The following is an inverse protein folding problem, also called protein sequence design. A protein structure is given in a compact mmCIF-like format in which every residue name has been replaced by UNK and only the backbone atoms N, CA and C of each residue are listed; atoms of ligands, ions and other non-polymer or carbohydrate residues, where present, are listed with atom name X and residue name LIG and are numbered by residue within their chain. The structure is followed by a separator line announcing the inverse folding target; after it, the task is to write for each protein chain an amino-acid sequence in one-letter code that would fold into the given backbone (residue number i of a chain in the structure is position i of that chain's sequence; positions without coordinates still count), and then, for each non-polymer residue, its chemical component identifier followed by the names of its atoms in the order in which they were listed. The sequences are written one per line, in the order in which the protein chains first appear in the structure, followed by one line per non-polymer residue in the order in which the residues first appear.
data_IF_109787300105
#
_entry.id   IF_109787300105
#
_cell.length_a   1.000
_cell.length_b   1.000
_cell.length_c   1.000
_cell.angle_alpha   90.00
_cell.angle_beta   90.00
_cell.angle_gamma   90.00
#
_symmetry.space_group_name_H-M   'P 1'
#
loop_
_entity.id
_entity.type
_entity.pdbx_description
1 polymer ?
#
# COMPACT_ATOMS: atom_id res chain seq x y z
N UNK A 1 26.73 7.43 -7.58
CA UNK A 1 26.05 7.18 -8.60
C UNK A 1 25.09 5.97 -8.38
N UNK A 2 24.61 5.43 -7.71
CA UNK A 2 23.58 4.39 -7.34
C UNK A 2 22.17 4.84 -7.59
N UNK A 3 22.10 6.43 -6.54
CA UNK A 3 20.70 6.85 -6.56
C UNK A 3 20.05 7.01 -7.91
N UNK A 4 21.15 7.70 -9.24
CA UNK A 4 20.43 7.91 -10.50
C UNK A 4 19.49 6.74 -11.20
N UNK A 5 19.78 5.47 -10.69
CA UNK A 5 19.00 4.47 -11.40
C UNK A 5 17.92 4.33 -10.64
N UNK A 6 17.85 4.47 -9.20
CA UNK A 6 16.56 4.09 -8.43
C UNK A 6 15.15 5.34 -9.09
N UNK A 7 15.24 6.38 -9.45
CA UNK A 7 14.28 7.35 -10.28
C UNK A 7 14.17 6.86 -11.49
N UNK A 8 14.97 6.48 -12.54
CA UNK A 8 14.81 6.13 -13.71
C UNK A 8 13.52 4.85 -14.04
N UNK A 9 13.84 3.79 -13.03
CA UNK A 9 13.33 2.44 -12.61
C UNK A 9 11.80 2.99 -12.14
N UNK A 10 11.61 4.19 -11.55
CA UNK A 10 10.06 4.47 -10.83
C UNK A 10 9.52 4.89 -11.79
N UNK A 11 9.87 5.68 -13.38
CA UNK A 11 8.98 6.32 -14.38
C UNK A 11 8.52 4.96 -15.35
N UNK A 12 9.45 4.26 -15.23
CA UNK A 12 9.15 2.87 -16.51
C UNK A 12 8.52 1.98 -15.72
N UNK A 13 8.09 1.53 -14.53
CA UNK A 13 6.96 0.34 -14.16
C UNK A 13 6.09 1.30 -13.56
N UNK A 14 5.61 2.53 -13.32
CA UNK A 14 4.62 2.79 -13.34
C UNK A 14 3.34 2.85 -14.62
N UNK A 15 3.87 2.11 -15.66
CA UNK A 15 2.86 2.42 -17.20
C UNK A 15 2.18 0.89 -17.30
N UNK A 16 3.01 -0.37 -16.74
CA UNK A 16 2.48 -1.43 -16.64
C UNK A 16 1.75 -1.92 -15.50
N UNK A 17 1.34 -1.21 -14.70
CA UNK A 17 0.92 -2.11 -13.53
C UNK A 17 -0.22 -1.07 -12.95
N UNK A 18 -0.79 -0.21 -13.89
CA UNK A 18 -2.21 0.51 -13.74
C UNK A 18 -3.12 0.02 -13.48
N UNK A 19 -3.70 -0.35 -12.48
CA UNK A 19 -5.14 -1.23 -12.40
C UNK A 19 -6.09 -0.26 -12.81
N UNK A 20 -5.98 0.58 -13.16
CA UNK A 20 -7.23 1.23 -13.77
C UNK A 20 -7.62 1.18 -14.97
N UNK A 21 -6.51 -0.12 -15.85
CA UNK A 21 -6.61 -0.14 -17.56
C UNK A 21 -7.31 -1.35 -17.26
N UNK A 22 -7.62 -2.85 -15.97
CA UNK A 22 -8.10 -3.64 -16.01
C UNK A 22 -9.90 -3.11 -15.77
N UNK A 23 -10.19 -1.77 -15.64
CA UNK A 23 -11.74 -1.54 -15.56
C UNK A 23 -12.73 -1.81 -16.73
N UNK A 24 -13.44 -2.26 -16.78
CA UNK A 24 -14.69 -2.28 -17.18
C UNK A 24 -15.09 -0.69 -17.38
N UNK A 25 -15.55 -0.08 -18.61
CA UNK A 25 -16.53 0.74 -18.85
C UNK A 25 -17.49 1.36 -18.03
N UNK A 26 -17.80 0.40 -16.95
CA UNK A 26 -19.84 0.35 -16.53
C UNK A 26 -18.43 1.05 -15.30
N UNK A 27 -17.32 0.70 -14.70
CA UNK A 27 -16.95 0.95 -13.07
C UNK A 27 -16.44 2.24 -13.56
N UNK A 28 -16.06 2.97 -14.85
CA UNK A 28 -15.21 4.08 -15.54
C UNK A 28 -16.25 5.05 -15.23
N UNK A 29 -17.74 4.96 -15.40
CA UNK A 29 -19.01 6.01 -15.63
C UNK A 29 -19.55 5.87 -14.45
N UNK A 30 -19.67 5.21 -13.22
CA UNK A 30 -19.93 5.31 -11.73
C UNK A 30 -18.86 6.34 -11.64
N UNK A 31 -17.50 6.48 -11.82
CA UNK A 31 -16.01 7.19 -11.04
C UNK A 31 -16.24 9.01 -11.55
N UNK A 32 -17.77 9.52 -11.96
CA UNK A 32 -17.97 10.60 -12.19
C UNK A 32 -18.89 11.85 -11.33
N UNK A 33 -19.98 10.72 -10.66
CA UNK A 33 -20.22 11.48 -9.80
C UNK A 33 -20.16 11.15 -7.70
N UNK A 34 -19.71 12.16 -7.49
CA UNK A 34 -19.85 12.46 -5.80
C UNK A 34 -19.76 11.48 -4.48
N UNK A 35 -18.05 10.97 -4.72
CA UNK A 35 -18.28 10.78 -3.34
C UNK A 35 -17.16 11.84 -2.38
N UNK A 36 -17.81 13.05 -2.27
CA UNK A 36 -17.16 13.78 -1.30
C UNK A 36 -17.31 13.27 -0.03
N UNK A 37 -15.54 13.07 0.62
CA UNK A 37 -15.68 12.42 1.88
C UNK A 37 -16.09 13.11 2.68
N UNK A 38 -17.28 12.37 3.85
CA UNK A 38 -17.57 13.23 5.01
C UNK A 38 -16.31 12.55 6.26
N UNK A 39 -15.17 13.35 6.60
CA UNK A 39 -14.39 13.07 7.49
C UNK A 39 -14.93 13.43 9.24
N UNK A 40 -14.81 12.44 9.81
CA UNK A 40 -15.35 12.37 11.12
C UNK A 40 -14.66 13.61 12.06
N UNK A 41 -15.27 14.14 13.23
CA UNK A 41 -14.81 15.33 13.80
C UNK A 41 -13.33 15.18 14.66
N UNK A 42 -13.11 13.66 15.06
CA UNK A 42 -12.16 13.08 15.88
C UNK A 42 -10.99 13.11 14.76
N UNK A 43 -11.06 12.99 13.48
CA UNK A 43 -10.21 12.37 12.38
C UNK A 43 -8.77 13.38 12.56
N UNK A 44 -8.80 15.10 12.86
CA UNK A 44 -7.63 15.91 12.76
C UNK A 44 -6.74 15.20 13.67
N UNK A 45 -7.50 15.14 15.18
CA UNK A 45 -6.66 14.72 16.36
C UNK A 45 -6.20 13.43 16.44
N UNK A 46 -6.67 12.52 16.06
CA UNK A 46 -6.20 10.95 16.01
C UNK A 46 -5.04 10.63 14.94
N UNK A 47 -4.78 11.82 13.42
CA UNK A 47 -4.11 11.78 12.23
C UNK A 47 -2.74 12.67 13.09
N UNK A 48 -2.95 13.81 14.05
CA UNK A 48 -2.12 14.28 14.99
C UNK A 48 -0.76 13.38 15.84
N UNK A 49 -2.22 12.61 16.81
CA UNK A 49 -1.20 11.86 17.42
C UNK A 49 -0.03 11.00 16.62
N UNK A 50 -0.84 10.25 15.74
CA UNK A 50 0.16 9.40 14.97
C UNK A 50 1.63 10.06 14.17
N UNK A 51 1.23 11.29 13.70
CA UNK A 51 2.07 12.16 13.44
C UNK A 51 3.42 12.76 14.43
N UNK A 52 2.53 12.58 15.70
CA UNK A 52 4.04 12.95 16.77
C UNK A 52 4.59 11.32 17.31
N UNK A 53 4.19 10.62 16.57
CA UNK A 53 4.96 9.30 16.73
C UNK A 53 5.87 9.07 15.88
N UNK A 54 5.89 9.71 14.53
CA UNK A 54 6.62 9.38 13.72
C UNK A 54 7.89 10.44 13.32
N UNK A 55 8.65 9.76 12.29
CA UNK A 55 9.38 10.91 11.81
C UNK A 55 10.39 10.60 10.10
N UNK A 56 10.07 11.96 9.83
CA UNK A 56 11.00 11.66 8.09
C UNK A 56 12.35 11.40 8.16
N UNK A 57 12.65 10.99 7.05
CA UNK A 57 14.17 10.38 7.15
C UNK A 57 14.54 11.77 6.68
N UNK A 58 16.10 11.61 6.40
CA UNK A 58 16.52 13.23 5.87
C UNK A 58 16.35 12.92 4.15
N UNK A 59 16.18 14.23 3.08
CA UNK A 59 16.40 14.17 1.88
C UNK A 59 16.93 15.34 1.67
N UNK A 60 17.79 15.28 0.52
CA UNK A 60 18.37 16.51 -0.04
C UNK A 60 17.30 17.35 -0.43
N UNK A 61 17.71 18.88 -0.49
CA UNK A 61 16.66 19.70 -0.72
C UNK A 61 16.08 20.01 -2.14
N UNK A 62 16.71 19.83 -3.27
CA UNK A 62 15.95 19.27 -4.52
C UNK A 62 15.03 18.07 -4.05
N UNK A 63 15.69 17.02 -3.66
CA UNK A 63 14.11 15.92 -3.40
C UNK A 63 12.84 16.87 -2.70
N UNK A 64 13.22 17.25 -1.90
CA UNK A 64 12.33 17.65 -0.48
C UNK A 64 11.14 18.90 -1.56
N UNK A 65 12.26 19.71 -2.57
CA UNK A 65 11.19 20.77 -3.25
C UNK A 65 10.77 19.94 -4.26
N UNK A 66 11.43 19.12 -4.85
CA UNK A 66 10.77 18.55 -6.19
C UNK A 66 9.15 17.56 -5.72
N UNK A 67 8.92 17.07 -4.52
CA UNK A 67 7.99 16.52 -3.98
C UNK A 67 7.06 17.79 -3.48
N UNK A 68 7.20 18.61 -2.58
CA UNK A 68 6.09 19.89 -2.52
C UNK A 68 5.79 20.22 -3.60
N UNK A 69 6.79 20.84 -5.05
CA UNK A 69 6.32 21.33 -6.04
C UNK A 69 5.33 20.68 -6.94
N UNK A 70 5.54 18.37 -6.84
CA UNK A 70 4.74 17.35 -7.49
C UNK A 70 3.32 17.74 -6.88
N UNK A 71 3.25 18.25 -5.56
CA UNK A 71 2.25 17.88 -4.50
C UNK A 71 1.46 19.31 -5.19
N UNK A 72 1.68 20.32 -5.15
CA UNK A 72 1.76 21.80 -5.25
C UNK A 72 0.92 21.29 -6.66
N UNK A 73 1.01 21.45 -7.72
CA UNK A 73 1.09 21.05 -9.43
C UNK A 73 -0.24 19.78 -8.72
N UNK A 74 -0.13 18.55 -8.77
CA UNK A 74 -1.42 18.06 -8.22
C UNK A 74 -2.75 18.84 -7.81
N UNK A 75 -2.31 19.70 -6.66
CA UNK A 75 -3.80 19.92 -6.31
C UNK A 75 -4.30 21.83 -6.90
N UNK A 76 -3.40 21.93 -7.65
CA UNK A 76 -3.94 22.77 -8.83
C UNK A 76 -5.00 22.36 -9.90
N UNK A 77 -4.87 21.02 -10.22
CA UNK A 77 -6.05 19.89 -10.96
C UNK A 77 -7.11 20.33 -10.47
N UNK A 78 -8.12 21.27 -10.63
CA UNK A 78 -10.00 21.44 -10.14
C UNK A 78 -10.76 20.27 -9.11
N UNK A 79 -10.83 20.35 -8.27
CA UNK A 79 -11.85 19.63 -7.74
C UNK A 79 -13.22 19.12 -8.66
N UNK A 80 -14.04 20.01 -9.15
CA UNK A 80 -15.18 19.76 -10.24
C UNK A 80 -14.50 20.31 -11.72
N UNK A 81 -14.92 19.40 -12.79
CA UNK A 81 -15.13 18.27 -13.11
C UNK A 81 -13.62 17.17 -12.62
N UNK A 82 -12.91 17.35 -12.29
CA UNK A 82 -11.73 16.17 -12.09
C UNK A 82 -11.33 15.91 -10.96
N UNK A 83 -11.73 15.43 -9.89
CA UNK A 83 -11.85 15.13 -8.57
C UNK A 83 -11.32 13.72 -8.69
N UNK A 84 -11.47 12.57 -9.64
CA UNK A 84 -10.78 11.25 -10.08
C UNK A 84 -8.95 12.00 -10.29
N UNK A 85 -8.92 12.46 -11.33
CA UNK A 85 -7.38 12.83 -12.15
C UNK A 85 -6.45 13.75 -10.78
N UNK A 86 -6.86 15.06 -9.87
CA UNK A 86 -6.66 15.14 -9.05
C UNK A 86 -5.99 14.28 -7.46
N UNK A 87 -7.11 13.24 -7.20
CA UNK A 87 -6.79 13.15 -6.11
C UNK A 87 -5.85 11.29 -6.40
N UNK A 88 -5.93 11.02 -8.18
CA UNK A 88 -5.01 10.11 -8.59
C UNK A 88 -3.16 10.43 -8.27
N UNK A 89 -3.57 11.60 -8.80
CA UNK A 89 -2.04 12.54 -8.90
C UNK A 89 -1.43 12.77 -7.54
N UNK A 90 -2.38 13.62 -6.60
CA UNK A 90 -1.64 13.36 -5.35
C UNK A 90 -1.47 12.29 -4.35
N UNK A 91 -2.19 11.14 -4.65
CA UNK A 91 -1.92 10.13 -4.26
C UNK A 91 -0.55 9.20 -4.72
N UNK A 92 -0.37 9.35 -5.88
CA UNK A 92 1.10 9.23 -6.77
C UNK A 92 2.37 9.57 -6.31
N UNK A 93 1.75 11.31 -5.37
CA UNK A 93 3.29 12.07 -5.09
C UNK A 93 3.22 11.64 -3.32
N UNK A 94 2.25 11.28 -2.73
CA UNK A 94 2.10 10.80 -1.56
C UNK A 94 2.69 9.25 -1.06
N UNK A 95 2.59 8.32 -2.20
CA UNK A 95 3.23 7.35 -2.19
C UNK A 95 4.70 7.58 -2.71
N UNK A 96 4.79 8.17 -3.40
CA UNK A 96 6.23 8.24 -3.84
C UNK A 96 7.43 9.22 -2.48
N UNK A 97 6.10 9.94 -1.56
CA UNK A 97 6.96 10.50 -0.12
C UNK A 97 7.30 9.52 0.41
N UNK A 98 6.36 8.91 1.07
CA UNK A 98 5.87 7.37 1.92
C UNK A 98 7.49 6.55 1.95
N UNK A 99 7.37 5.83 -0.02
CA UNK A 99 8.57 5.18 -0.38
C UNK A 99 10.07 5.53 -0.27
N UNK A 100 9.98 6.95 0.30
CA UNK A 100 11.00 7.92 0.44
C UNK A 100 11.45 8.11 1.64
N UNK A 101 10.42 7.12 2.95
CA UNK A 101 10.40 7.64 4.05
C UNK A 101 10.10 8.84 4.51
N UNK A 102 9.28 9.52 4.00
CA UNK A 102 8.46 11.11 4.49
C UNK A 102 6.86 10.53 4.93
N UNK A 103 6.90 10.31 6.03
CA UNK A 103 5.52 9.73 6.32
C UNK A 103 4.95 11.09 7.34
N UNK A 104 5.40 11.90 8.03
CA UNK A 104 5.32 13.32 8.11
C UNK A 104 4.55 14.34 7.12
N UNK A 105 5.35 14.15 6.01
CA UNK A 105 4.80 15.07 4.84
C UNK A 105 3.74 14.62 4.27
N UNK A 106 3.77 13.28 4.44
CA UNK A 106 2.01 12.35 3.93
C UNK A 106 1.03 12.96 4.82
N UNK A 107 0.84 12.75 5.84
CA UNK A 107 -0.22 12.88 6.96
C UNK A 107 -0.17 14.44 7.12
N UNK A 108 0.52 15.20 6.84
CA UNK A 108 0.44 16.79 6.17
C UNK A 108 -1.21 16.72 5.46
N UNK A 109 -0.23 16.47 4.63
CA UNK A 109 -1.41 16.04 2.95
C UNK A 109 -2.43 15.72 2.61
N UNK A 110 -2.35 14.17 3.35
CA UNK A 110 -3.45 13.33 2.96
C UNK A 110 -5.22 13.61 2.85
N UNK A 111 -5.36 14.96 3.95
CA UNK A 111 -6.51 15.61 4.05
C UNK A 111 -6.78 16.06 2.96
N UNK A 112 -5.70 16.58 1.66
CA UNK A 112 -6.20 17.40 0.62
C UNK A 112 -6.70 16.54 0.05
N UNK A 113 -6.20 15.28 -0.35
CA UNK A 113 -7.64 13.79 -1.06
C UNK A 113 -8.68 13.83 -0.59
N UNK A 114 -9.96 13.98 -1.94
CA UNK A 114 -11.30 14.52 -1.62
C UNK A 114 -12.14 13.28 -1.60
N UNK A 115 -11.21 12.26 -1.97
CA UNK A 115 -11.96 10.73 -2.22
C UNK A 115 -11.55 9.68 -1.60
N UNK A 116 -11.81 8.26 -2.10
CA UNK A 116 -11.89 7.37 -1.30
C UNK A 116 -9.89 6.91 -0.73
N UNK A 117 -9.24 7.41 -1.78
CA UNK A 117 -7.85 7.19 -1.49
C UNK A 117 -7.05 7.77 -0.43
N UNK A 118 -7.91 9.02 0.38
CA UNK A 118 -7.60 9.00 1.50
C UNK A 118 -7.52 7.84 2.33
N UNK A 119 -8.68 7.35 2.75
CA UNK A 119 -8.27 6.37 3.46
C UNK A 119 -7.61 5.08 2.56
N UNK A 120 -7.28 4.66 1.76
CA UNK A 120 -6.11 3.91 1.43
C UNK A 120 -4.12 4.48 1.80
N UNK A 121 -4.45 5.69 1.75
CA UNK A 121 -3.38 6.15 2.36
C UNK A 121 -3.13 6.04 3.46
N UNK A 122 -4.39 6.50 4.38
CA UNK A 122 -4.33 5.59 5.98
C UNK A 122 -3.90 4.51 6.30
N UNK A 123 -4.26 3.56 5.39
CA UNK A 123 -3.59 2.34 5.33
C UNK A 123 -2.05 2.25 5.69
N UNK A 124 -1.64 2.93 4.15
CA UNK A 124 -0.08 2.39 3.68
C UNK A 124 0.58 3.41 5.05
N UNK A 125 0.60 4.48 5.36
CA UNK A 125 0.58 5.21 6.73
C UNK A 125 0.90 4.14 7.87
N UNK A 126 -0.54 3.70 8.39
CA UNK A 126 -0.27 2.75 9.41
C UNK A 126 0.98 1.92 9.23
N UNK A 127 0.75 1.20 8.28
CA UNK A 127 1.76 -0.07 7.48
C UNK A 127 3.33 0.63 7.67
N UNK A 128 3.88 1.84 7.61
CA UNK A 128 5.01 2.46 7.47
C UNK A 128 5.13 2.77 9.27
N UNK A 129 3.93 3.57 9.81
CA UNK A 129 4.16 3.65 10.99
C UNK A 129 4.52 1.71 11.97
N UNK A 130 3.73 0.96 11.58
CA UNK A 130 3.98 -0.48 12.40
C UNK A 130 5.46 -0.72 11.59
N UNK A 131 6.16 -0.64 11.05
CA UNK A 131 7.28 -0.73 10.60
C UNK A 131 8.41 -0.38 11.31
N UNK A 132 7.95 1.31 11.80
CA UNK A 132 8.76 2.24 12.79
C UNK A 132 8.73 1.49 14.32
N UNK A 133 7.66 1.07 14.21
CA UNK A 133 7.70 0.28 16.11
C UNK A 133 6.56 1.40 16.39
N UNK A 134 6.15 1.67 16.09
CA UNK A 134 5.06 2.43 16.78
C UNK A 134 3.59 1.63 17.25
N UNK A 135 3.45 2.48 18.31
CA UNK A 135 2.80 1.13 18.99
C UNK A 135 0.88 0.94 19.04
N UNK A 136 0.29 -0.28 18.36
CA UNK A 136 -0.69 -0.46 17.67
C UNK A 136 -2.11 0.34 18.41
N UNK A 137 -2.02 1.24 19.60
CA UNK A 137 -3.10 2.14 19.86
C UNK A 137 -2.94 2.84 19.49
N UNK A 138 -1.87 3.56 18.82
CA UNK A 138 -1.66 4.91 17.94
C UNK A 138 -2.09 4.85 16.81
N UNK A 139 -1.72 3.47 15.92
CA UNK A 139 -2.13 3.50 14.50
C UNK A 139 -3.58 3.22 14.56
N UNK A 140 -3.78 1.96 15.56
CA UNK A 140 -5.56 1.41 15.47
C UNK A 140 -6.78 2.37 15.31
N UNK A 141 -6.56 3.53 15.93
CA UNK A 141 -7.49 4.72 15.44
C UNK A 141 -7.65 5.35 14.29
N UNK A 142 -6.57 5.10 13.64
CA UNK A 142 -6.15 6.04 12.39
C UNK A 142 -6.67 4.49 11.07
N UNK A 143 -6.15 3.71 11.59
CA UNK A 143 -6.85 2.76 10.49
C UNK A 143 -8.36 2.42 10.62
N UNK A 144 -9.03 2.31 11.85
CA UNK A 144 -10.48 2.95 11.91
C UNK A 144 -11.32 3.75 11.42
N UNK A 145 -10.40 4.72 10.94
CA UNK A 145 -10.86 6.25 10.04
C UNK A 145 -11.26 5.88 9.02
N UNK A 146 -9.60 4.70 8.09
CA UNK A 146 -9.86 3.78 6.99
C UNK A 146 -11.07 3.05 6.94
N UNK A 147 -11.11 2.23 7.72
CA UNK A 147 -12.17 1.37 7.61
C UNK A 147 -13.82 1.84 7.50
N UNK A 148 -14.23 2.95 8.27
CA UNK A 148 -15.24 3.29 8.23
C UNK A 148 -15.85 4.10 6.76
N UNK A 149 -14.61 4.50 6.06
CA UNK A 149 -14.65 4.71 4.59
C UNK A 149 -15.13 3.38 3.56
N UNK A 150 -14.03 2.60 3.89
CA UNK A 150 -14.96 1.43 3.67
C UNK A 150 -15.96 0.50 4.02
N UNK A 151 -16.81 1.51 5.08
CA UNK A 151 -17.77 0.89 5.21
C UNK A 151 -19.07 1.55 4.18
N UNK A 152 -19.01 2.96 3.85
CA UNK A 152 -19.93 3.69 3.33
C UNK A 152 -20.34 2.81 1.72
N UNK A 153 -21.54 3.05 1.66
CA UNK A 153 -22.60 2.41 0.54
C UNK A 153 -21.99 2.79 -0.55
N UNK A 154 -21.59 3.79 -0.42
CA UNK A 154 -21.33 4.37 -1.69
C UNK A 154 -19.83 3.95 -2.04
N UNK A 155 -19.33 3.83 -1.60
CA UNK A 155 -17.68 3.18 -2.08
C UNK A 155 -17.95 2.06 -2.22
N UNK A 156 -17.41 1.68 -3.89
CA UNK A 156 -17.94 0.51 -4.75
C UNK A 156 -16.69 -0.32 -4.43
N UNK A 157 -17.05 -1.43 -4.87
CA UNK A 157 -16.75 -2.94 -4.11
C UNK A 157 -14.63 -2.93 -4.67
N UNK A 158 -14.62 -2.43 -5.12
CA UNK A 158 -13.27 -2.86 -5.92
C UNK A 158 -12.22 -1.32 -4.55
N UNK A 159 -12.80 -0.36 -4.55
CA UNK A 159 -12.47 0.79 -4.27
C UNK A 159 -12.27 0.51 -2.93
N UNK A 160 -13.80 -0.02 -2.16
CA UNK A 160 -13.38 -1.26 -0.86
C UNK A 160 -12.41 -2.30 -0.25
N UNK A 161 -12.49 -2.62 -1.49
CA UNK A 161 -11.16 -4.22 -1.25
C UNK A 161 -10.01 -3.40 -1.31
N UNK A 162 -9.93 -2.49 -2.27
CA UNK A 162 -8.21 -1.45 -1.87
C UNK A 162 -7.75 -1.19 -0.70
N UNK A 163 -8.79 -0.53 -0.26
CA UNK A 163 -8.48 0.25 1.37
C UNK A 163 -8.56 -0.88 2.23
N UNK A 164 -9.34 -1.81 2.64
CA UNK A 164 -9.24 -2.87 3.21
C UNK A 164 -8.29 -3.61 3.17
N UNK A 165 -7.59 -3.84 2.35
CA UNK A 165 -6.24 -4.63 2.15
C UNK A 165 -4.69 -3.62 2.62
N UNK A 166 -5.24 -2.40 2.01
CA UNK A 166 -3.94 -1.47 2.85
C UNK A 166 -4.02 -1.41 4.46
N UNK A 167 -5.56 -1.56 5.17
CA UNK A 167 -5.85 -1.71 6.68
C UNK A 167 -5.11 -3.29 7.20
N UNK A 168 -5.27 -4.21 6.27
CA UNK A 168 -4.97 -5.59 6.45
C UNK A 168 -3.29 -5.25 6.91
N UNK A 169 -2.96 -5.06 5.40
CA UNK A 169 -1.13 -4.91 5.72
C UNK A 169 -0.49 -4.43 6.89
N UNK A 170 -1.17 -3.31 7.04
CA UNK A 170 -0.94 -2.54 8.57
C UNK A 170 -0.98 -3.31 9.45
N UNK A 171 -2.13 -4.17 10.01
CA UNK A 171 -1.91 -5.11 10.92
C UNK A 171 -1.58 -6.03 10.68
N UNK A 172 -1.19 -6.76 9.99
CA UNK A 172 0.19 -7.36 9.48
C UNK A 172 1.50 -7.17 10.25
N UNK A 173 1.74 -5.92 9.68
CA UNK A 173 2.99 -5.48 10.37
C UNK A 173 3.06 -5.27 12.09
N UNK A 174 1.46 -5.53 12.45
CA UNK A 174 1.35 -5.33 13.73
C UNK A 174 1.18 -7.01 14.44
N UNK A 175 1.68 -7.50 13.62
CA UNK A 175 1.47 -9.13 14.06
C UNK A 175 0.14 -9.07 14.66
N UNK A 176 -1.17 -8.76 14.34
CA UNK A 176 -2.06 -9.09 14.16
C UNK A 176 -3.08 -9.90 12.72
N UNK A 177 -2.52 -11.10 12.45
CA UNK A 177 -2.59 -11.97 11.53
C UNK A 177 -3.99 -12.66 11.37
N UNK A 178 -4.80 -12.59 12.48
CA UNK A 178 -6.38 -13.06 12.31
C UNK A 178 -6.65 -11.66 11.58
N UNK A 179 -6.59 -10.61 12.45
CA UNK A 179 -7.49 -8.97 11.93
C UNK A 179 -7.09 -9.15 10.70
N UNK A 180 -5.52 -9.14 9.81
CA UNK A 180 -5.42 -8.69 8.61
C UNK A 180 -6.18 -9.58 7.46
N UNK A 181 -6.15 -11.13 8.45
CA UNK A 181 -6.86 -11.91 7.62
C UNK A 181 -8.28 -11.43 7.49
N UNK A 182 -9.21 -10.87 8.33
CA UNK A 182 -10.74 -10.42 8.29
C UNK A 182 -10.72 -9.49 7.32
N UNK A 183 -9.36 -8.32 7.20
CA UNK A 183 -9.36 -7.22 6.41
C UNK A 183 -9.22 -7.70 4.99
N UNK A 184 -8.96 -8.90 4.56
CA UNK A 184 -8.45 -9.71 3.34
C UNK A 184 -9.43 -10.79 2.65
N UNK A 185 -10.44 -11.00 3.74
CA UNK A 185 -11.58 -11.84 3.69
C UNK A 185 -12.69 -10.86 2.33
N UNK A 186 -12.91 -11.80 0.89
CA UNK A 186 -13.60 -10.78 0.14
C UNK A 186 -12.82 -10.05 -0.77
N UNK A 187 -11.43 -9.94 -0.51
CA UNK A 187 -10.65 -9.15 -1.46
C UNK A 187 -10.65 -9.73 -3.02
N UNK A 188 -10.54 -9.08 -3.74
CA UNK A 188 -10.46 -9.57 -5.22
C UNK A 188 -8.99 -10.06 -5.80
N UNK A 189 -8.95 -10.83 -6.74
CA UNK A 189 -7.71 -11.80 -6.76
C UNK A 189 -6.42 -10.15 -6.66
N UNK A 190 -6.47 -9.48 -7.44
CA UNK A 190 -5.34 -8.41 -7.70
C UNK A 190 -4.80 -7.95 -6.06
N UNK A 191 -5.88 -8.00 -5.46
CA UNK A 191 -5.26 -7.49 -3.80
C UNK A 191 -5.20 -8.55 -2.97
N UNK A 192 -5.56 -9.98 -3.59
CA UNK A 192 -5.48 -11.25 -2.92
C UNK A 192 -3.94 -11.71 -2.90
N UNK A 193 -3.28 -12.19 -1.23
CA UNK A 193 -2.08 -12.16 -1.23
C UNK A 193 -0.94 -11.22 -0.68
N UNK A 194 -1.54 -10.12 -1.12
CA UNK A 194 -0.92 -8.59 -0.45
C UNK A 194 -0.51 -8.61 0.98
N UNK A 195 -1.20 -9.48 1.64
CA UNK A 195 -0.77 -9.59 3.34
C UNK A 195 0.36 -10.56 3.27
N UNK A 196 0.06 -11.61 2.35
CA UNK A 196 1.17 -12.53 2.77
C UNK A 196 2.33 -12.04 2.33
N UNK A 197 2.47 -11.02 1.35
CA UNK A 197 4.40 -10.21 0.85
C UNK A 197 4.43 -9.61 2.09
N UNK A 198 3.95 -9.22 2.65
CA UNK A 198 4.03 -8.08 4.21
C UNK A 198 4.58 -9.18 5.20
N UNK A 199 3.81 -10.45 5.52
CA UNK A 199 4.51 -11.66 6.30
C UNK A 199 5.87 -12.23 5.70
N UNK A 200 5.63 -12.24 4.57
CA UNK A 200 6.98 -12.32 3.84
C UNK A 200 7.96 -11.38 4.41
N UNK A 201 8.17 -9.81 4.33
CA UNK A 201 9.07 -9.26 4.56
C UNK A 201 9.06 -9.13 6.01
N UNK A 202 8.42 -9.48 6.99
CA UNK A 202 8.70 -9.71 8.42
C UNK A 202 9.24 -11.17 8.88
N UNK A 203 9.38 -12.14 7.69
CA UNK A 203 9.36 -13.29 7.86
C UNK A 203 10.69 -13.82 9.18
N UNK A 204 10.15 -14.64 10.17
CA UNK A 204 12.00 -15.47 11.17
C UNK A 204 12.13 -16.59 10.58
N UNK A 205 12.83 -16.84 11.11
CA UNK A 205 13.48 -18.60 11.09
C UNK A 205 12.40 -19.51 11.07
N UNK A 206 11.91 -19.26 11.96
CA UNK A 206 10.22 -19.93 12.78
C UNK A 206 9.41 -19.86 11.88
N UNK A 207 8.87 -18.81 11.22
CA UNK A 207 7.52 -18.64 10.35
C UNK A 207 8.42 -18.59 8.74
N UNK A 208 9.29 -18.86 8.37
CA UNK A 208 9.81 -19.31 7.23
C UNK A 208 9.15 -20.27 6.32
N UNK A 209 8.57 -21.33 6.77
CA UNK A 209 8.29 -22.69 6.09
C UNK A 209 7.11 -22.14 5.94
N UNK A 210 5.79 -21.45 6.53
CA UNK A 210 4.67 -21.29 6.81
C UNK A 210 4.55 -20.27 5.49
N UNK A 211 5.07 -19.34 5.51
CA UNK A 211 5.33 -17.87 4.83
C UNK A 211 5.26 -18.84 3.05
N UNK A 212 6.50 -19.89 3.35
CA UNK A 212 6.84 -20.43 1.77
C UNK A 212 5.76 -20.60 1.35
N UNK A 213 5.09 -22.02 2.28
CA UNK A 213 4.17 -22.90 1.88
C UNK A 213 2.81 -22.01 0.96
N UNK A 214 2.66 -20.74 1.64
CA UNK A 214 1.50 -19.69 0.97
C UNK A 214 1.93 -19.32 0.06
N UNK A 215 3.01 -18.47 -0.17
CA UNK A 215 3.54 -18.23 -1.43
C UNK A 215 3.39 -19.48 -2.69
N UNK A 216 3.84 -20.71 -2.57
CA UNK A 216 3.79 -21.96 -3.29
C UNK A 216 2.19 -21.94 -3.70
N UNK A 217 1.20 -22.30 -2.77
CA UNK A 217 0.18 -22.48 -2.86
C UNK A 217 -0.68 -21.06 -4.13
N UNK A 218 0.30 -19.91 -3.55
CA UNK A 218 0.01 -18.75 -4.60
C UNK A 218 0.21 -18.70 -5.97
N UNK A 219 1.61 -18.95 -6.42
CA UNK A 219 2.35 -19.57 -7.17
C UNK A 219 1.62 -20.31 -8.45
N UNK A 220 0.56 -21.23 -7.94
CA UNK A 220 0.05 -22.70 -8.68
C UNK A 220 -1.17 -21.88 -9.49
N UNK A 221 -1.41 -20.69 -8.68
CA UNK A 221 -2.38 -20.05 -9.14
C UNK A 221 -2.46 -19.25 -10.82
N UNK A 222 -3.81 -20.02 -11.41
CA UNK A 222 -3.57 -19.36 -13.03
C UNK A 222 -4.13 -18.01 -12.93
N UNK A 223 -4.21 -17.02 -11.75
CA UNK A 223 -4.51 -15.91 -12.01
C UNK A 223 -3.63 -15.12 -11.64
N UNK A 224 -2.89 -14.24 -13.02
CA UNK A 224 -1.68 -13.39 -12.95
C UNK A 224 -1.51 -12.15 -11.60
N UNK A 225 -2.59 -11.61 -11.14
CA UNK A 225 -1.99 -11.04 -9.92
C UNK A 225 -2.10 -11.87 -8.67
N UNK A 226 -2.10 -12.97 -8.69
CA UNK A 226 -2.03 -13.74 -7.68
C UNK A 226 -0.21 -14.71 -7.54
N UNK A 227 0.56 -15.03 -8.89
CA UNK A 227 1.11 -15.00 -8.81
C UNK A 227 2.40 -13.78 -8.92
N UNK A 228 2.06 -12.68 -9.38
CA UNK A 228 2.73 -11.75 -9.02
C UNK A 228 3.43 -11.48 -7.94
N UNK A 229 2.16 -11.21 -6.59
CA UNK A 229 2.39 -11.09 -5.22
C UNK A 229 2.85 -12.37 -4.66
N UNK A 230 2.62 -13.82 -5.19
CA UNK A 230 3.84 -14.46 -4.73
C UNK A 230 5.09 -14.19 -5.30
N UNK A 231 5.62 -14.09 -6.80
CA UNK A 231 6.36 -13.54 -7.13
C UNK A 231 7.39 -12.28 -5.84
N UNK A 232 6.97 -11.29 -5.81
CA UNK A 232 7.03 -10.22 -4.25
C UNK A 232 7.61 -10.78 -3.20
N UNK A 233 6.74 -11.58 -3.10
CA UNK A 233 7.16 -12.47 -1.80
C UNK A 233 7.96 -13.16 -1.33
N UNK A 234 7.98 -13.88 -2.65
CA UNK A 234 9.43 -14.48 -3.16
C UNK A 234 10.74 -13.79 -2.67
N UNK A 235 10.63 -12.57 -3.99
CA UNK A 235 12.18 -11.70 -3.35
C UNK A 235 11.96 -11.28 -1.92
N UNK A 236 11.07 -10.73 -1.19
CA UNK A 236 11.01 -10.43 -0.04
C UNK A 236 11.76 -11.62 0.90
N UNK A 237 11.29 -12.68 0.79
CA UNK A 237 12.16 -13.71 1.28
C UNK A 237 13.58 -13.85 1.44
N UNK A 238 13.81 -13.79 -0.04
CA UNK A 238 15.18 -13.86 -0.51
C UNK A 238 16.09 -12.84 -0.08
N UNK A 239 15.43 -11.69 -0.14
CA UNK A 239 16.62 -10.49 0.47
C UNK A 239 16.74 -10.58 2.24
N UNK A 240 15.39 -10.98 2.77
CA UNK A 240 15.83 -11.33 4.22
C UNK A 240 16.68 -12.82 4.29
N UNK A 241 16.52 -13.54 3.80
CA UNK A 241 17.23 -14.57 4.19
C UNK A 241 18.29 -14.97 3.22
N UNK A 242 19.10 -14.08 2.47
CA UNK A 242 20.26 -13.97 1.77
C UNK A 242 21.13 -14.40 2.09
N UNK A 243 21.77 -13.70 3.45
CA UNK A 243 23.13 -14.06 4.13
C UNK A 243 23.36 -15.87 4.49
N UNK A 244 22.31 -16.72 4.87
CA UNK A 244 21.93 -17.48 4.32
C UNK A 244 22.22 -18.42 3.52
N UNK A 245 23.39 -19.26 3.49
CA UNK A 245 23.76 -20.15 2.29
C UNK A 245 22.86 -21.26 1.99
N UNK A 246 22.47 -22.32 2.73
CA UNK A 246 21.61 -22.99 2.70
C UNK A 246 20.43 -22.71 1.90
N UNK A 247 19.40 -21.54 2.97
CA UNK A 247 17.67 -21.10 2.66
C UNK A 247 18.59 -20.51 1.00
N UNK A 248 19.07 -19.65 0.96
CA UNK A 248 19.32 -19.25 -1.01
C UNK A 248 19.35 -20.10 -1.84
N UNK A 249 20.15 -21.62 -1.73
CA UNK A 249 20.24 -22.65 -1.58
C UNK A 249 18.49 -23.14 -2.79
N UNK A 250 17.66 -23.38 -1.51
CA UNK A 250 16.26 -23.53 -1.45
C UNK A 250 15.57 -22.68 -2.83
N UNK A 251 16.01 -21.15 -1.98
CA UNK A 251 14.84 -20.06 -3.14
C UNK A 251 15.25 -19.98 -4.67
N UNK A 252 16.50 -20.44 -5.18
CA UNK A 252 17.19 -20.16 -6.10
C UNK A 252 16.52 -21.36 -7.02
N UNK A 253 16.91 -22.90 -6.36
CA UNK A 253 16.27 -24.14 -6.54
C UNK A 253 15.48 -24.57 -6.38
N UNK A 254 14.05 -23.87 -5.87
CA UNK A 254 12.93 -24.22 -5.63
C UNK A 254 12.19 -24.14 -7.31
N UNK A 255 12.34 -25.27 -7.72
CA UNK A 255 12.19 -25.11 -8.82
C UNK A 255 10.68 -24.51 -9.40
N UNK A 256 10.43 -23.96 -10.53
CA UNK A 256 9.07 -23.75 -11.16
C UNK A 256 8.68 -24.28 -12.07
N UNK A 257 9.33 -25.29 -11.84
CA UNK A 257 8.68 -27.10 -13.07
C UNK A 257 7.22 -27.28 -12.26
N UNK A 258 6.58 -26.49 -11.92
CA UNK A 258 5.30 -26.93 -12.52
C UNK A 258 4.22 -26.35 -13.64
N UNK A 259 5.17 -25.69 -14.19
CA UNK A 259 5.05 -25.00 -15.24
C UNK A 259 5.21 -25.45 -16.96
N UNK A 260 4.48 -27.10 -16.80
CA UNK A 260 4.79 -27.86 -18.10
C UNK A 260 3.62 -27.59 -18.74
#
# INVERSE_FOLDING_TARGET
MKFFAALLVCVLTLSVLNPLQAMTPAERETESQSDELVLTKDTPALVAGLKAKLKDQPLGDMQRQLLEYAFDVATLIPIDPHIKSRSLAQEKVLTSALQAGQPVFVLDRVKQIKNWRFAAMLGMVGSEAAQQGVSQEVIEPVLMIASDVAKDPNVGDWRRGVIRTRIGEAFAWLQQDDVANAFQSGAEAHEAGQVTVVRAKRSTQETYALVREQLDAMSTSQRFEVVYNALEGYVALAERFYPQSERRAELVYANPAGLG
#
